data_IF_702019739448
#
_entry.id   IF_702019739448
#
_cell.length_a   1.000
_cell.length_b   1.000
_cell.length_c   1.000
_cell.angle_alpha   90.00
_cell.angle_beta   90.00
_cell.angle_gamma   90.00
#
_symmetry.space_group_name_H-M   'P 1'
#
loop_
_entity.id
_entity.type
_entity.pdbx_description
1 polymer ?
#
# COMPACT_ATOMS: atom_id res chain seq x y z
N UNK A 1 1.75 7.71 -20.82
CA UNK A 1 1.61 8.22 -19.45
C UNK A 1 1.72 6.70 -18.30
N UNK A 2 2.70 6.97 -17.69
CA UNK A 2 3.13 5.76 -16.43
C UNK A 2 1.81 5.68 -15.56
N UNK A 3 1.13 5.16 -15.41
CA UNK A 3 -0.17 4.82 -14.00
C UNK A 3 0.74 4.42 -13.41
N UNK A 4 1.19 5.17 -12.55
CA UNK A 4 2.24 5.22 -10.87
C UNK A 4 1.09 6.09 -9.82
N UNK A 5 0.79 5.51 -9.33
CA UNK A 5 -0.13 5.98 -7.31
C UNK A 5 0.98 5.79 -6.61
N UNK A 6 0.91 7.07 -5.60
CA UNK A 6 2.02 6.77 -4.58
C UNK A 6 1.00 7.87 -4.10
N UNK A 7 1.25 7.51 -2.57
CA UNK A 7 0.76 8.34 -1.27
C UNK A 7 1.51 7.90 0.08
N UNK A 8 1.59 8.93 0.98
CA UNK A 8 2.05 8.97 2.31
C UNK A 8 0.93 9.05 3.03
N UNK A 9 0.62 8.11 4.23
CA UNK A 9 0.65 8.77 5.88
C UNK A 9 1.14 8.48 6.85
N UNK A 10 0.93 8.57 8.03
CA UNK A 10 1.09 8.47 9.33
C UNK A 10 0.79 7.24 9.85
N UNK A 11 1.36 6.73 10.78
CA UNK A 11 0.94 5.21 11.45
C UNK A 11 1.71 5.75 12.88
N UNK A 12 0.77 5.85 14.08
CA UNK A 12 0.62 4.99 15.42
C UNK A 12 0.78 6.82 16.25
N UNK A 13 0.78 6.51 17.98
CA UNK A 13 0.39 7.64 18.50
C UNK A 13 1.53 7.98 19.40
N UNK A 14 2.04 7.18 19.56
CA UNK A 14 3.52 7.44 20.48
C UNK A 14 5.21 7.17 19.71
N UNK A 15 5.15 6.01 18.72
CA UNK A 15 6.43 5.68 17.59
C UNK A 15 5.38 5.95 16.32
N UNK A 16 5.47 7.11 15.64
CA UNK A 16 5.04 7.61 15.12
C UNK A 16 6.19 7.27 13.54
N UNK A 17 5.35 6.41 12.71
CA UNK A 17 5.71 5.59 11.41
C UNK A 17 5.22 6.85 9.92
N UNK A 18 6.03 6.99 9.31
CA UNK A 18 5.45 7.62 7.60
C UNK A 18 5.77 6.29 6.94
N UNK A 19 4.34 5.89 6.41
CA UNK A 19 4.58 5.08 5.61
C UNK A 19 4.45 5.62 4.16
N UNK A 20 4.96 5.35 3.08
CA UNK A 20 5.18 5.39 1.49
C UNK A 20 4.85 4.28 0.79
N UNK A 21 3.74 4.64 -0.03
CA UNK A 21 3.35 3.70 -1.08
C UNK A 21 3.51 3.69 -2.44
N UNK A 22 4.06 3.09 -3.35
CA UNK A 22 4.19 3.35 -4.21
C UNK A 22 3.60 1.93 -5.21
N UNK A 23 2.52 2.25 -5.84
CA UNK A 23 2.29 0.89 -7.39
C UNK A 23 2.14 1.52 -8.87
N UNK A 24 3.32 0.97 -9.49
CA UNK A 24 3.74 0.85 -10.80
C UNK A 24 2.63 -0.07 -11.84
N UNK A 25 1.63 0.11 -11.96
CA UNK A 25 0.55 -0.72 -13.25
C UNK A 25 1.18 -1.19 -14.48
N UNK A 26 2.03 -0.19 -15.33
CA UNK A 26 3.02 -0.56 -15.87
C UNK A 26 4.02 -1.68 -15.80
N UNK A 27 4.54 -1.75 -14.64
CA UNK A 27 5.55 -2.76 -13.96
C UNK A 27 4.86 -3.78 -13.06
N UNK A 28 3.53 -3.64 -12.63
CA UNK A 28 3.16 -4.86 -11.54
C UNK A 28 3.93 -4.04 -10.15
N UNK A 29 4.64 -3.82 -10.25
CA UNK A 29 5.57 -3.25 -8.54
C UNK A 29 4.91 -2.43 -7.77
N UNK A 30 4.86 -2.65 -6.51
CA UNK A 30 4.36 -2.31 -5.78
C UNK A 30 5.82 -2.15 -4.26
N UNK A 31 5.92 -1.00 -3.58
CA UNK A 31 6.61 -0.49 -3.20
C UNK A 31 6.16 -0.02 -2.11
N UNK A 32 6.42 -0.46 -0.73
CA UNK A 32 6.02 0.26 1.03
C UNK A 32 7.39 0.48 1.44
N UNK A 33 7.42 1.73 1.97
CA UNK A 33 8.27 1.87 2.93
C UNK A 33 7.94 2.83 4.21
N UNK A 34 8.58 2.27 5.50
CA UNK A 34 8.51 3.22 6.82
C UNK A 34 9.75 3.91 6.93
N UNK A 35 9.58 4.92 7.10
CA UNK A 35 10.50 6.13 7.80
C UNK A 35 11.65 6.00 6.77
N UNK A 36 11.39 5.73 4.72
CA UNK A 36 12.38 5.79 4.27
C UNK A 36 12.55 4.73 3.77
N UNK A 37 13.13 3.76 4.45
CA UNK A 37 13.22 2.92 4.31
C UNK A 37 12.66 1.51 4.14
N UNK A 38 12.80 0.61 2.47
CA UNK A 38 12.11 -0.14 1.89
C UNK A 38 11.73 -1.53 2.96
N UNK A 39 10.54 -1.63 3.60
CA UNK A 39 10.05 -2.38 4.45
C UNK A 39 9.21 -4.24 3.82
N UNK A 40 8.62 -3.53 2.15
CA UNK A 40 8.24 -4.27 1.46
C UNK A 40 8.30 -4.39 0.05
N UNK A 41 8.22 -5.24 -0.53
CA UNK A 41 8.01 -5.18 -2.08
C UNK A 41 7.28 -6.39 -2.86
N UNK A 42 6.51 -6.39 -3.77
CA UNK A 42 5.93 -7.34 -4.67
C UNK A 42 5.81 -6.57 -6.15
N UNK A 43 5.43 -7.30 -7.03
CA UNK A 43 5.23 -7.69 -7.89
C UNK A 43 4.43 -8.45 -8.54
N UNK A 44 3.06 -7.91 -9.10
CA UNK A 44 1.99 -8.36 -9.13
C UNK A 44 2.33 -8.61 -11.32
N UNK A 45 2.50 -9.90 -11.76
CA UNK A 45 3.01 -10.41 -12.84
C UNK A 45 1.83 -10.04 -13.86
N UNK A 46 0.24 -10.28 -12.86
CA UNK A 46 -1.05 -10.26 -13.72
C UNK A 46 -1.45 -9.48 -13.88
N UNK A 47 -2.11 -9.03 -15.15
CA UNK A 47 -3.62 -8.06 -15.28
C UNK A 47 -4.72 -8.21 -14.29
N UNK A 48 -5.02 -7.85 -13.42
CA UNK A 48 -6.58 -8.21 -12.85
C UNK A 48 -6.36 -9.06 -11.37
N UNK A 49 -5.23 -9.30 -11.46
CA UNK A 49 -4.91 -9.98 -9.61
C UNK A 49 -5.29 -8.31 -8.61
N UNK A 50 -5.87 -8.76 -7.66
CA UNK A 50 -5.75 -8.00 -6.70
C UNK A 50 -4.98 -8.34 -5.33
N UNK A 51 -3.84 -7.56 -5.58
CA UNK A 51 -2.19 -8.00 -4.56
C UNK A 51 -3.32 -7.03 -3.19
N UNK A 52 -2.75 -8.66 -2.39
CA UNK A 52 -2.97 -8.00 -0.56
C UNK A 52 -1.99 -7.94 -0.03
N UNK A 53 -1.30 -7.03 0.67
CA UNK A 53 0.11 -6.80 1.00
C UNK A 53 0.01 -6.82 2.77
N UNK A 54 0.66 -7.59 3.39
CA UNK A 54 0.34 -7.52 4.88
C UNK A 54 1.69 -7.22 5.46
N UNK A 55 2.01 -6.05 6.08
CA UNK A 55 3.56 -5.43 6.70
C UNK A 55 2.75 -5.00 8.02
N UNK A 56 4.22 -5.14 9.06
CA UNK A 56 4.24 -4.83 10.16
C UNK A 56 5.04 -3.43 10.77
N UNK A 57 4.63 -2.71 10.88
CA UNK A 57 5.59 -1.61 12.01
C UNK A 57 5.82 -1.28 13.10
N UNK A 58 6.40 -0.37 13.15
CA UNK A 58 7.17 -0.76 14.66
C UNK A 58 8.17 -1.40 15.43
N UNK A 59 8.65 -0.94 16.71
CA UNK A 59 9.95 -2.02 17.45
C UNK A 59 8.34 -1.89 18.70
N UNK A 60 8.40 -1.03 19.10
CA UNK A 60 7.58 -0.83 20.80
C UNK A 60 6.33 -0.39 20.23
N UNK A 61 5.57 -0.14 19.56
CA UNK A 61 4.23 -0.17 19.02
C UNK A 61 3.98 -0.58 17.74
N UNK A 62 3.65 -1.77 17.86
CA UNK A 62 3.37 -2.33 16.49
C UNK A 62 1.87 -2.21 16.07
N UNK A 63 2.18 -2.47 14.44
CA UNK A 63 1.02 -2.25 13.85
C UNK A 63 1.11 -2.60 12.70
N UNK A 64 0.14 -3.68 12.14
CA UNK A 64 -0.15 -4.58 11.17
C UNK A 64 -1.44 -3.52 9.88
N UNK A 65 -0.25 -3.05 8.98
CA UNK A 65 -0.74 -2.40 8.06
C UNK A 65 -1.18 -3.73 6.78
N UNK A 66 -2.24 -3.75 5.97
CA UNK A 66 -2.44 -4.63 5.08
C UNK A 66 -3.13 -3.34 3.55
N UNK A 67 -2.97 -3.15 2.75
CA UNK A 67 -2.89 -2.70 1.52
C UNK A 67 -4.03 -3.77 0.66
N UNK A 68 -5.02 -3.74 0.15
CA UNK A 68 -6.13 -4.42 -0.77
C UNK A 68 -6.20 -3.02 -1.92
N UNK A 69 -5.06 -3.66 -2.86
CA UNK A 69 -5.05 -2.95 -4.29
C UNK A 69 -5.98 -3.83 -5.43
N UNK A 70 -7.58 -2.94 -5.51
CA UNK A 70 -8.52 -3.61 -6.35
C UNK A 70 -8.21 -2.89 -7.19
N UNK A 71 -8.75 -3.98 -9.01
CA UNK A 71 -8.67 -3.46 -10.09
C UNK A 71 -10.22 -2.91 -9.95
N UNK A 72 -10.78 -1.52 -9.91
CA UNK A 72 -11.86 -0.98 -10.65
C UNK A 72 -12.29 -1.43 -11.88
N UNK A 73 -13.45 -1.89 -12.11
CA UNK A 73 -13.94 -2.79 -13.26
C UNK A 73 -14.46 -1.68 -14.58
N UNK A 74 -14.60 -1.82 -15.64
CA UNK A 74 -14.57 -1.78 -17.20
C UNK A 74 -14.10 -0.18 -17.53
N UNK A 75 -13.95 0.92 -16.28
CA UNK A 75 -13.49 2.43 -16.58
C UNK A 75 -11.93 2.33 -16.20
N UNK A 76 -11.04 1.59 -16.79
CA UNK A 76 -9.73 1.36 -16.69
C UNK A 76 -9.16 2.55 -15.82
N UNK A 77 -9.72 3.60 -15.08
CA UNK A 77 -9.17 4.66 -15.26
C UNK A 77 -8.10 4.82 -13.63
N UNK A 78 -8.18 4.60 -13.02
CA UNK A 78 -6.94 4.08 -11.80
C UNK A 78 -7.42 3.08 -10.21
N UNK A 79 -6.62 2.09 -9.95
CA UNK A 79 -6.96 1.15 -8.89
C UNK A 79 -7.01 1.99 -7.95
N UNK A 80 -7.99 1.10 -6.88
CA UNK A 80 -8.56 1.77 -5.85
C UNK A 80 -7.88 1.09 -4.86
N UNK A 81 -7.02 2.08 -3.80
CA UNK A 81 -5.88 1.14 -2.70
C UNK A 81 -6.42 1.07 -1.19
N UNK A 82 -6.93 -0.27 -1.15
CA UNK A 82 -7.85 0.56 0.86
C UNK A 82 -6.77 -0.28 1.65
N UNK A 83 -6.09 0.59 2.04
CA UNK A 83 -5.33 0.58 3.70
C UNK A 83 -6.15 0.69 5.26
N UNK A 84 -5.72 -0.78 5.47
CA UNK A 84 -6.14 -0.91 6.71
C UNK A 84 -4.91 -1.08 8.19
N UNK A 85 -5.27 -0.66 8.71
CA UNK A 85 -4.17 -0.51 10.17
C UNK A 85 -5.15 -1.25 11.63
N UNK A 86 -4.23 -2.74 12.06
CA UNK A 86 -4.81 -3.54 12.64
C UNK A 86 -6.12 -3.75 12.36
N UNK A 87 -6.36 -4.73 11.40
CA UNK A 87 -7.57 -4.92 10.45
C UNK A 87 -8.81 -3.80 10.49
N UNK A 88 -8.52 -2.77 10.87
CA UNK A 88 -9.72 -1.60 10.52
C UNK A 88 -9.36 -0.53 9.57
N UNK A 89 -10.13 -0.52 8.49
CA UNK A 89 -10.20 0.35 7.76
C UNK A 89 -9.82 1.73 7.93
N UNK A 90 -8.73 1.67 7.66
CA UNK A 90 -7.64 3.54 7.40
C UNK A 90 -8.44 4.54 6.98
N UNK A 91 -8.29 4.16 5.64
CA UNK A 91 -8.63 4.75 4.32
C UNK A 91 -8.49 3.52 2.91
N UNK A 92 -9.36 4.72 1.83
CA UNK A 92 -9.52 4.13 0.34
C UNK A 92 -8.33 5.96 -0.19
N UNK A 93 -7.40 4.85 -1.43
CA UNK A 93 -7.07 5.93 -2.24
C UNK A 93 -7.10 5.63 -3.82
#
# INVERSE_FOLDING_TARGET
MLFVTEFEFEVGEKEKHEINFKYSKWLGDITIKSDGVVIAKNRVLLAGQSPIINVSVGNSEKHNLRFDVRPQGLFFLKPTIAVYVDDKLFKDY
#
